data_IF_751190227672
#
_entry.id   IF_751190227672
#
_cell.length_a   1.000
_cell.length_b   1.000
_cell.length_c   1.000
_cell.angle_alpha   90.00
_cell.angle_beta   90.00
_cell.angle_gamma   90.00
#
_symmetry.space_group_name_H-M   'P 1'
#
loop_
_entity.id
_entity.type
_entity.pdbx_description
1 polymer ?
#
# COMPACT_ATOMS: atom_id res chain seq x y z
N UNK A 1 28.49 -3.21 -7.21
CA UNK A 1 27.36 -1.73 -7.31
C UNK A 1 26.13 -2.23 -6.59
N UNK A 2 25.87 -0.80 -5.69
CA UNK A 2 24.54 -1.37 -4.86
C UNK A 2 23.16 -1.99 -5.50
N UNK A 3 22.51 -2.52 -6.00
CA UNK A 3 21.48 -2.72 -6.15
C UNK A 3 20.43 -2.08 -6.07
N UNK A 4 19.39 -1.43 -6.62
CA UNK A 4 18.14 -0.48 -6.74
C UNK A 4 17.17 -1.22 -7.42
N UNK A 5 15.40 -0.75 -6.67
CA UNK A 5 14.66 -1.60 -7.38
C UNK A 5 14.64 -1.40 -8.73
N UNK A 6 14.27 -1.42 -9.46
CA UNK A 6 13.81 -0.60 -10.71
C UNK A 6 12.70 0.14 -11.02
N UNK A 7 12.82 1.05 -11.95
CA UNK A 7 11.55 2.69 -12.41
C UNK A 7 10.97 1.51 -13.34
N UNK A 8 9.64 1.97 -13.53
CA UNK A 8 8.81 1.83 -14.54
C UNK A 8 7.84 2.75 -14.71
N UNK A 9 7.75 2.90 -16.21
CA UNK A 9 6.71 4.29 -16.84
C UNK A 9 5.78 4.14 -17.22
N UNK A 10 4.68 4.45 -16.25
CA UNK A 10 3.44 4.20 -16.75
C UNK A 10 2.85 4.53 -17.81
N UNK A 11 3.44 5.47 -18.59
CA UNK A 11 3.12 6.52 -19.92
C UNK A 11 3.16 5.30 -20.79
N UNK A 12 4.00 4.38 -20.61
CA UNK A 12 4.16 3.34 -21.46
C UNK A 12 2.86 2.28 -21.49
N UNK A 13 2.11 2.48 -20.61
CA UNK A 13 0.99 1.65 -20.64
C UNK A 13 -0.46 2.14 -21.33
N UNK A 14 -0.31 3.53 -21.02
CA UNK A 14 -1.20 4.35 -21.81
C UNK A 14 -0.80 4.66 -23.29
N UNK A 15 0.13 4.04 -23.80
CA UNK A 15 -0.04 4.64 -24.88
C UNK A 15 -0.27 3.83 -26.09
N UNK A 16 -0.70 4.81 -27.22
CA UNK A 16 -1.44 3.89 -28.19
C UNK A 16 -0.32 3.11 -29.39
N UNK A 17 0.99 2.94 -28.74
CA UNK A 17 1.83 1.96 -29.87
C UNK A 17 1.96 0.90 -28.77
N UNK A 18 1.69 -0.75 -29.83
CA UNK A 18 1.33 -1.62 -28.61
C UNK A 18 2.32 -2.55 -28.57
N UNK A 19 3.88 -1.87 -28.70
CA UNK A 19 5.37 -2.01 -28.49
C UNK A 19 5.15 -1.60 -27.23
N UNK A 20 5.15 -0.52 -26.86
CA UNK A 20 5.20 0.28 -25.78
C UNK A 20 4.60 -0.40 -24.68
N UNK A 21 3.03 -0.88 -25.06
CA UNK A 21 2.50 -1.61 -23.83
C UNK A 21 2.90 -2.93 -23.42
N UNK A 22 3.42 -3.40 -24.82
CA UNK A 22 4.15 -4.94 -23.98
C UNK A 22 5.53 -4.37 -23.48
N UNK A 23 6.01 -3.33 -23.82
CA UNK A 23 7.05 -3.20 -22.73
C UNK A 23 6.88 -2.67 -21.28
N UNK A 24 5.93 -2.45 -21.46
CA UNK A 24 4.82 -1.86 -19.66
C UNK A 24 5.07 -2.95 -19.37
N UNK A 25 4.09 -4.10 -19.87
CA UNK A 25 3.72 -5.07 -19.25
C UNK A 25 5.11 -6.72 -18.53
N UNK A 26 6.19 -6.23 -19.91
CA UNK A 26 7.66 -6.86 -19.83
C UNK A 26 8.10 -6.42 -18.75
N UNK A 27 8.39 -4.82 -18.45
CA UNK A 27 8.74 -4.40 -17.28
C UNK A 27 8.55 -4.58 -15.98
N UNK A 28 7.32 -4.48 -15.74
CA UNK A 28 6.16 -4.88 -14.37
C UNK A 28 6.56 -6.21 -14.22
N UNK A 29 6.79 -6.85 -15.21
CA UNK A 29 6.47 -8.87 -14.64
C UNK A 29 7.98 -9.25 -14.33
N UNK A 30 9.08 -8.25 -14.98
CA UNK A 30 10.55 -8.45 -14.85
C UNK A 30 10.84 -7.82 -13.44
N UNK A 31 10.10 -7.13 -13.16
CA UNK A 31 10.46 -6.33 -11.77
C UNK A 31 9.80 -7.36 -10.57
N UNK A 32 8.47 -7.97 -11.17
CA UNK A 32 8.07 -8.59 -9.70
C UNK A 32 8.22 -9.53 -9.41
N UNK A 33 9.18 -10.27 -10.51
CA UNK A 33 9.93 -11.81 -10.75
C UNK A 33 11.13 -11.47 -10.26
N UNK A 34 11.88 -10.63 -10.46
CA UNK A 34 13.32 -10.31 -10.15
C UNK A 34 13.47 -9.83 -8.65
N UNK A 35 12.62 -9.01 -7.90
CA UNK A 35 13.03 -8.61 -6.80
C UNK A 35 11.72 -8.23 -6.11
N UNK A 36 10.57 -8.54 -6.66
CA UNK A 36 9.23 -8.09 -5.84
C UNK A 36 8.52 -6.52 -5.90
N UNK A 37 10.11 -5.54 -6.25
CA UNK A 37 9.05 -4.17 -6.02
C UNK A 37 9.62 -3.70 -7.57
N UNK A 38 9.00 -2.69 -7.85
CA UNK A 38 9.54 -1.48 -8.26
C UNK A 38 8.95 -0.29 -8.33
N UNK A 39 9.51 0.83 -8.83
CA UNK A 39 9.20 2.20 -8.56
C UNK A 39 8.57 2.97 -9.40
N UNK A 40 6.96 3.37 -9.46
CA UNK A 40 6.11 3.44 -10.23
C UNK A 40 6.62 4.92 -10.72
N UNK A 41 6.84 5.64 -12.04
CA UNK A 41 6.78 6.88 -12.46
C UNK A 41 5.83 7.23 -13.30
N UNK A 42 5.20 8.70 -13.09
CA UNK A 42 4.06 8.93 -14.08
C UNK A 42 2.78 8.26 -14.05
N UNK A 43 2.26 8.27 -12.67
CA UNK A 43 1.41 7.07 -12.99
C UNK A 43 -0.04 7.61 -12.63
N UNK A 44 -0.14 9.40 -13.03
CA UNK A 44 -1.16 9.90 -13.33
C UNK A 44 -2.06 10.28 -12.00
N UNK A 45 -1.74 9.79 -10.86
CA UNK A 45 -2.51 10.59 -9.60
C UNK A 45 -1.95 11.81 -9.08
N UNK A 46 -3.00 12.58 -9.24
CA UNK A 46 -2.48 14.02 -8.69
C UNK A 46 -2.11 13.73 -7.37
N UNK A 47 -0.84 14.60 -7.61
CA UNK A 47 0.43 14.95 -6.48
C UNK A 47 -0.02 16.12 -5.87
N UNK A 48 -1.30 17.17 -5.92
CA UNK A 48 -1.61 18.00 -4.89
C UNK A 48 -2.57 17.05 -4.03
N UNK A 49 -3.67 16.10 -4.88
CA UNK A 49 -4.53 14.80 -3.95
C UNK A 49 -3.54 13.83 -3.07
N UNK A 50 -2.63 13.74 -3.29
CA UNK A 50 -1.43 13.08 -2.21
C UNK A 50 -0.85 14.05 -1.15
N UNK A 51 -0.39 15.15 -1.56
CA UNK A 51 -0.24 15.94 -0.84
C UNK A 51 -1.83 16.64 0.32
N UNK A 52 -2.50 16.76 0.08
CA UNK A 52 -3.85 17.04 1.01
C UNK A 52 -4.11 15.55 1.79
N UNK A 53 -4.16 14.85 1.54
CA UNK A 53 -4.32 13.07 1.79
C UNK A 53 -3.27 13.15 3.14
N UNK A 54 -1.75 13.77 2.79
CA UNK A 54 -1.25 13.76 3.91
C UNK A 54 -1.68 15.06 4.75
N UNK A 55 -1.68 16.16 4.43
CA UNK A 55 -2.32 17.09 5.19
C UNK A 55 -3.57 16.46 6.43
N UNK A 56 -4.47 16.06 5.94
CA UNK A 56 -5.38 15.43 6.93
C UNK A 56 -4.93 14.25 7.59
N UNK A 57 -4.14 13.29 7.22
CA UNK A 57 -3.28 12.33 8.00
C UNK A 57 -3.11 13.00 8.93
N UNK A 58 -2.34 14.40 9.10
CA UNK A 58 -1.02 14.91 9.78
C UNK A 58 -2.40 15.83 11.17
N UNK A 59 -3.52 16.34 10.33
CA UNK A 59 -4.36 17.03 11.36
C UNK A 59 -5.16 15.75 12.41
N UNK A 60 -5.31 14.40 11.95
CA UNK A 60 -5.91 13.88 12.26
C UNK A 60 -4.80 12.78 13.65
N UNK A 61 -3.63 13.14 13.24
CA UNK A 61 -2.44 12.12 14.13
C UNK A 61 -1.92 13.20 15.29
N UNK A 62 -1.86 14.89 14.94
CA UNK A 62 -2.02 15.74 15.79
C UNK A 62 -2.88 15.52 17.34
N UNK A 63 -4.43 15.24 16.80
CA UNK A 63 -5.10 15.25 17.74
C UNK A 63 -4.87 14.69 19.37
N UNK A 64 -5.87 15.05 20.21
CA UNK A 64 -5.14 13.86 21.56
C UNK A 64 -5.63 12.50 21.77
N UNK A 65 -4.69 12.21 22.30
CA UNK A 65 -4.86 10.91 22.59
C UNK A 65 -6.46 9.96 22.86
N UNK A 66 -7.26 10.81 24.21
CA UNK A 66 -8.21 10.14 23.60
C UNK A 66 -9.44 10.40 22.89
N UNK A 67 -9.39 11.20 22.26
CA UNK A 67 -10.11 11.76 20.68
C UNK A 67 -9.85 10.86 19.79
N UNK A 68 -8.55 10.73 19.46
CA UNK A 68 -8.03 9.44 18.45
C UNK A 68 -8.27 8.08 18.67
N UNK A 69 -8.50 7.71 20.18
CA UNK A 69 -8.62 6.57 20.75
C UNK A 69 -10.03 6.32 20.76
N UNK A 70 -11.15 7.09 20.97
CA UNK A 70 -12.15 7.05 20.26
C UNK A 70 -12.79 6.43 19.03
N UNK A 71 -11.82 6.69 17.97
CA UNK A 71 -11.86 5.52 16.64
C UNK A 71 -11.53 4.68 16.69
N UNK A 72 -11.25 4.27 17.65
CA UNK A 72 -10.60 2.35 18.15
C UNK A 72 -12.24 1.64 17.66
N UNK A 73 -11.95 0.41 17.07
CA UNK A 73 -13.01 -0.53 16.40
C UNK A 73 -12.49 -2.09 16.92
N UNK A 74 -12.42 -2.27 18.03
CA UNK A 74 -12.31 -3.32 18.54
C UNK A 74 -12.97 -4.95 18.28
N UNK A 75 -14.54 -4.90 18.09
CA UNK A 75 -15.42 -5.50 17.60
C UNK A 75 -15.09 -5.61 16.02
N UNK A 76 -14.59 -5.35 15.46
CA UNK A 76 -14.57 -6.04 13.98
C UNK A 76 -13.12 -5.82 13.84
N UNK A 77 -12.42 -6.60 15.23
CA UNK A 77 -10.46 -6.52 15.21
C UNK A 77 -10.01 -5.42 14.49
N UNK A 78 -10.74 -3.98 14.17
CA UNK A 78 -9.63 -3.09 14.05
C UNK A 78 -9.50 -2.96 12.78
N UNK A 79 -10.22 -3.35 11.72
CA UNK A 79 -10.05 -3.47 10.26
C UNK A 79 -10.83 -2.10 9.68
N UNK A 80 -11.07 -1.59 10.29
CA UNK A 80 -11.13 0.39 9.84
C UNK A 80 -11.00 1.03 11.66
N UNK A 81 -10.73 2.37 10.87
CA UNK A 81 -10.58 3.50 11.82
C UNK A 81 -9.34 3.41 12.39
N UNK A 82 -8.84 4.12 13.71
CA UNK A 82 -7.84 4.02 14.48
C UNK A 82 -7.44 2.56 15.09
N UNK A 83 -5.90 2.58 14.83
CA UNK A 83 -5.34 1.56 15.54
C UNK A 83 -3.91 2.60 16.38
N UNK A 84 -3.71 2.37 17.67
CA UNK A 84 -2.84 3.31 18.35
C UNK A 84 -1.68 2.92 18.48
N UNK A 85 -0.72 3.37 18.76
CA UNK A 85 0.32 3.49 18.99
C UNK A 85 1.19 2.27 19.61
N UNK A 86 1.93 1.46 18.94
CA UNK A 86 2.20 0.15 19.75
C UNK A 86 1.45 -1.19 20.12
N UNK A 87 0.35 -1.19 19.16
CA UNK A 87 -0.74 -2.04 19.18
C UNK A 87 -0.34 -3.38 18.40
N UNK A 88 -0.15 -2.62 16.90
CA UNK A 88 0.54 -3.91 16.25
C UNK A 88 1.84 -4.31 16.50
N UNK A 89 1.67 -5.69 15.77
CA UNK A 89 3.46 -6.43 15.87
C UNK A 89 3.29 -7.37 14.49
N UNK A 90 4.21 -7.32 14.45
CA UNK A 90 4.99 -8.35 12.88
C UNK A 90 4.53 -9.99 13.77
N UNK A 91 4.72 -10.41 12.88
CA UNK A 91 4.30 -12.24 12.67
C UNK A 91 5.18 -12.79 14.59
N UNK A 92 6.15 -12.60 14.02
CA UNK A 92 7.39 -13.18 14.88
C UNK A 92 8.19 -12.17 15.62
N UNK A 93 7.82 -10.70 16.01
CA UNK A 93 8.53 -9.85 16.84
C UNK A 93 7.65 -9.59 17.79
N UNK A 94 8.47 -10.30 19.19
CA UNK A 94 7.69 -9.51 21.07
C UNK A 94 7.58 -7.99 20.70
N UNK A 95 8.20 -7.36 20.12
CA UNK A 95 8.36 -5.53 20.23
C UNK A 95 7.43 -5.75 19.47
N UNK A 96 6.27 -4.43 19.85
CA UNK A 96 5.68 -3.75 18.61
C UNK A 96 6.10 -2.87 17.73
N UNK A 97 5.25 -2.41 16.84
CA UNK A 97 5.91 -1.74 16.07
C UNK A 97 5.78 -0.22 16.42
N UNK A 98 6.31 0.52 16.34
CA UNK A 98 6.63 2.19 16.56
C UNK A 98 6.05 3.08 15.69
N UNK A 99 4.65 2.23 15.44
CA UNK A 99 3.70 2.91 14.55
C UNK A 99 1.63 3.19 15.39
N UNK A 100 1.16 4.04 14.60
CA UNK A 100 0.17 4.07 14.73
C UNK A 100 -0.53 4.16 13.32
N UNK A 101 -2.04 3.59 13.15
CA UNK A 101 -2.57 4.46 11.58
C UNK A 101 -4.34 4.26 11.43
N UNK A 102 -4.64 5.27 10.14
CA UNK A 102 -5.84 4.56 10.06
C UNK A 102 -6.23 3.92 9.44
N UNK A 103 -7.36 2.97 9.09
CA UNK A 103 -7.43 2.09 8.24
C UNK A 103 -8.88 2.44 7.73
N UNK A 104 -8.98 2.36 6.35
CA UNK A 104 -10.82 2.32 5.47
C UNK A 104 -10.42 1.20 4.48
N UNK A 105 -11.66 1.32 3.78
CA UNK A 105 -11.41 0.25 3.24
C UNK A 105 -12.69 0.36 1.56
N UNK A 106 -13.18 -0.44 0.55
CA UNK A 106 -14.42 -0.19 -0.13
C UNK A 106 -15.63 0.38 0.78
N UNK A 107 -15.28 2.19 -0.02
CA UNK A 107 -16.86 2.48 0.62
C UNK A 107 -18.39 2.09 0.13
N UNK A 108 -18.17 1.16 -1.54
CA UNK A 108 -19.62 1.01 -1.99
C UNK A 108 -19.84 -0.59 -1.32
N UNK A 109 -21.73 -0.66 -1.66
CA UNK A 109 -21.77 -1.94 -1.57
C UNK A 109 -21.21 -2.79 -2.07
N UNK A 110 -21.11 -3.90 -1.79
CA UNK A 110 -20.45 -5.39 -2.76
C UNK A 110 -21.94 -6.01 -3.32
N UNK A 111 -22.54 -6.08 -4.57
CA UNK A 111 -23.62 -6.95 -4.91
C UNK A 111 -23.76 -8.34 -4.58
N UNK A 112 -24.51 -9.31 -3.93
CA UNK A 112 -24.03 -10.58 -3.59
C UNK A 112 -24.49 -10.95 -2.42
N UNK A 113 -24.24 -12.12 -2.06
CA UNK A 113 -24.00 -12.84 -0.89
C UNK A 113 -22.84 -12.76 -0.45
N UNK A 114 -21.82 -12.20 -1.08
CA UNK A 114 -20.53 -12.07 -0.51
C UNK A 114 -19.89 -11.51 1.08
N UNK A 115 -19.09 -11.81 1.52
CA UNK A 115 -18.95 -11.02 3.16
C UNK A 115 -19.19 -9.21 2.81
N UNK A 116 -19.39 -9.28 3.83
CA UNK A 116 -19.97 -7.98 4.27
C UNK A 116 -18.48 -7.32 4.99
N UNK A 117 -17.89 -6.50 3.97
CA UNK A 117 -16.95 -5.87 5.06
C UNK A 117 -17.32 -4.41 6.05
N UNK A 118 -16.58 -4.19 7.11
CA UNK A 118 -17.11 -3.29 7.99
C UNK A 118 -17.53 -2.20 7.06
N UNK A 119 -18.29 -1.36 7.69
CA UNK A 119 -18.62 0.04 6.74
C UNK A 119 -17.20 0.80 7.44
N UNK A 120 -16.66 1.97 6.56
CA UNK A 120 -15.52 3.18 7.03
C UNK A 120 -16.10 4.13 7.99
N UNK A 121 -15.44 4.10 8.83
CA UNK A 121 -15.66 5.49 10.06
C UNK A 121 -14.58 6.83 9.49
N UNK A 122 -15.09 7.96 10.06
CA UNK A 122 -14.47 8.54 9.53
C UNK A 122 -14.69 9.69 10.30
N UNK A 123 -13.12 10.72 10.80
CA UNK A 123 -13.04 11.85 11.98
C UNK A 123 -13.67 12.55 11.03
N UNK A 124 -15.01 13.18 11.38
CA UNK A 124 -15.96 14.20 10.34
C UNK A 124 -15.44 16.09 11.50
N UNK A 125 -15.57 15.23 12.49
CA UNK A 125 -16.21 16.41 13.98
C UNK A 125 -14.50 16.92 13.98
N UNK A 126 -13.82 16.18 13.48
CA UNK A 126 -12.03 16.91 13.79
C UNK A 126 -11.28 16.85 12.69
N UNK A 127 -11.78 16.30 11.35
CA UNK A 127 -10.94 16.49 10.24
C UNK A 127 -12.03 16.60 9.60
N UNK A 128 -12.88 17.47 8.97
CA UNK A 128 -13.58 17.31 8.05
C UNK A 128 -13.92 17.10 6.48
N UNK A 129 -12.18 17.61 6.42
CA UNK A 129 -12.20 16.98 4.36
C UNK A 129 -11.23 15.71 4.76
N UNK A 130 -10.97 14.94 5.41
CA UNK A 130 -10.34 13.65 5.72
C UNK A 130 -11.36 12.73 4.69
N UNK A 131 -12.55 12.48 4.98
CA UNK A 131 -12.93 11.73 4.04
C UNK A 131 -13.32 11.78 2.32
N UNK A 132 -13.88 13.03 1.87
CA UNK A 132 -13.76 13.28 1.07
C UNK A 132 -12.12 13.59 0.15
N UNK A 133 -10.89 13.46 0.82
CA UNK A 133 -9.69 13.53 -0.20
C UNK A 133 -9.12 12.14 0.29
N UNK A 134 -9.50 11.02 1.32
CA UNK A 134 -9.21 10.08 1.13
C UNK A 134 -10.03 9.20 0.26
N UNK A 135 -11.09 9.04 0.28
CA UNK A 135 -12.49 8.38 -0.46
C UNK A 135 -11.42 9.00 -2.24
N UNK A 136 -11.12 10.02 -2.88
CA UNK A 136 -10.82 10.13 -4.08
C UNK A 136 -9.75 9.33 -3.76
N UNK A 137 -8.81 9.90 -3.19
CA UNK A 137 -7.07 9.07 -3.11
C UNK A 137 -7.33 7.57 -3.47
N UNK A 138 -8.18 6.81 -2.73
CA UNK A 138 -8.85 6.00 -2.37
C UNK A 138 -9.28 4.83 -3.96
N UNK A 139 -10.18 5.60 -4.18
CA UNK A 139 -10.35 5.20 -6.01
C UNK A 139 -9.66 5.57 -7.00
N UNK A 140 -8.60 6.44 -6.74
CA UNK A 140 -7.50 7.11 -8.05
C UNK A 140 -6.93 5.63 -7.87
N UNK A 141 -6.15 5.02 -6.77
CA UNK A 141 -5.36 4.10 -6.48
C UNK A 141 -5.47 2.69 -6.69
N UNK A 142 -7.28 2.39 -6.53
CA UNK A 142 -7.71 1.28 -6.42
C UNK A 142 -7.79 1.07 -8.05
N UNK A 143 -8.31 2.26 -8.73
CA UNK A 143 -7.71 2.21 -10.60
C UNK A 143 -6.42 1.86 -11.13
N UNK A 144 -5.58 2.35 -10.70
CA UNK A 144 -4.17 2.39 -10.59
C UNK A 144 -3.74 1.15 -10.72
N UNK A 145 -4.17 -0.15 -9.45
CA UNK A 145 -3.92 -1.37 -8.86
C UNK A 145 -4.42 -2.40 -10.13
N UNK A 146 -5.80 -1.63 -10.33
CA UNK A 146 -6.52 -2.38 -11.64
C UNK A 146 -5.22 -2.57 -12.87
N UNK A 147 -4.98 -1.76 -13.31
CA UNK A 147 -4.17 -1.54 -14.48
C UNK A 147 -2.78 -2.14 -14.01
N UNK A 148 -2.29 -2.27 -13.19
CA UNK A 148 -1.13 -2.96 -12.70
C UNK A 148 -1.61 -4.59 -12.66
N UNK A 149 -2.45 -5.38 -12.03
CA UNK A 149 -3.07 -6.25 -12.01
C UNK A 149 -3.41 -6.90 -13.37
N UNK A 150 -3.73 -6.12 -14.62
CA UNK A 150 -4.22 -6.52 -15.63
C UNK A 150 -2.65 -6.70 -16.55
N UNK A 151 -1.44 -5.79 -16.17
CA UNK A 151 -0.28 -5.97 -16.56
C UNK A 151 0.37 -7.29 -16.34
N UNK A 152 0.55 -7.42 -14.81
CA UNK A 152 0.72 -8.98 -14.20
C UNK A 152 -0.10 -10.41 -14.89
N UNK A 153 -1.10 -9.96 -14.99
CA UNK A 153 -2.23 -11.05 -15.99
C UNK A 153 -1.83 -11.45 -17.27
N UNK A 154 -0.95 -10.67 -17.87
CA UNK A 154 -0.37 -10.53 -19.50
C UNK A 154 0.74 -11.10 -19.46
N UNK A 155 1.74 -10.22 -18.43
CA UNK A 155 3.24 -10.94 -17.97
C UNK A 155 3.04 -12.57 -17.95
N UNK A 156 1.66 -13.43 -17.22
CA UNK A 156 1.56 -14.48 -16.69
C UNK A 156 1.09 -15.07 -17.97
N UNK A 157 0.92 -14.33 -19.30
CA UNK A 157 -0.13 -15.47 -20.58
C UNK A 157 -1.27 -15.61 -20.28
N UNK A 158 -1.74 -14.98 -19.25
CA UNK A 158 -2.99 -14.69 -18.79
C UNK A 158 -4.04 -14.20 -19.54
N UNK A 159 -5.48 -14.22 -19.66
CA UNK A 159 -6.25 -13.34 -19.89
C UNK A 159 -6.06 -11.72 -19.14
N UNK A 160 -6.51 -10.97 -19.53
CA UNK A 160 -5.80 -9.30 -19.17
C UNK A 160 -6.99 -9.25 -17.99
N UNK A 161 -7.73 -9.97 -17.39
CA UNK A 161 -8.86 -9.43 -16.54
C UNK A 161 -8.96 -11.05 -15.53
N UNK A 162 -8.28 -11.62 -15.73
CA UNK A 162 -7.93 -12.67 -14.97
C UNK A 162 -7.24 -12.56 -13.47
N UNK A 163 -5.97 -11.76 -13.16
CA UNK A 163 -6.32 -11.33 -12.08
C UNK A 163 -7.19 -9.71 -11.33
N UNK A 164 -7.64 -9.26 -12.28
CA UNK A 164 -8.67 -7.94 -11.56
C UNK A 164 -9.90 -8.49 -11.25
N UNK A 165 -10.49 -9.73 -12.09
CA UNK A 165 -11.49 -10.54 -11.78
C UNK A 165 -11.10 -11.03 -10.17
N UNK A 166 -10.13 -11.28 -9.87
CA UNK A 166 -10.17 -12.07 -8.52
C UNK A 166 -10.13 -11.36 -7.54
N UNK A 167 -9.64 -9.85 -7.77
CA UNK A 167 -9.48 -8.93 -6.64
C UNK A 167 -10.61 -8.19 -6.87
N UNK A 168 -11.73 -8.10 -7.94
CA UNK A 168 -13.49 -7.60 -7.60
C UNK A 168 -13.74 -7.89 -6.77
N UNK A 169 -14.55 -7.09 -6.47
CA UNK A 169 -15.42 -7.05 -4.82
C UNK A 169 -14.37 -7.65 -3.54
N UNK A 170 -13.04 -7.85 -3.94
CA UNK A 170 -11.60 -7.85 -2.63
C UNK A 170 -11.83 -7.32 -1.64
N UNK A 171 -11.42 -7.35 -0.06
CA UNK A 171 -11.45 -6.73 1.08
C UNK A 171 -10.23 -5.68 1.11
N UNK A 172 -10.08 -4.81 -0.14
CA UNK A 172 -9.11 -3.86 -0.51
C UNK A 172 -8.51 -2.67 0.41
N UNK A 173 -7.94 -2.28 0.91
CA UNK A 173 -7.24 -1.39 2.34
C UNK A 173 -6.26 -0.61 2.01
N UNK A 174 -7.09 0.53 2.63
CA UNK A 174 -5.93 1.59 2.18
C UNK A 174 -5.71 2.26 3.57
N UNK A 175 -4.15 1.72 4.24
CA UNK A 175 -3.85 2.07 5.37
C UNK A 175 -2.68 3.68 5.13
N UNK A 176 -3.21 5.01 6.04
CA UNK A 176 -2.50 5.79 6.77
C UNK A 176 -1.62 5.62 7.98
N UNK A 177 -0.47 5.46 7.35
CA UNK A 177 0.97 5.13 8.61
C UNK A 177 0.73 5.89 9.23
N UNK A 178 0.99 6.95 10.65
CA UNK A 178 2.27 7.82 11.43
C UNK A 178 3.30 7.20 11.89
N UNK A 179 4.45 7.43 11.65
CA UNK A 179 5.45 7.47 12.69
C UNK A 179 6.16 8.45 13.09
N UNK A 180 5.52 8.39 14.24
CA UNK A 180 5.77 9.69 15.51
C UNK A 180 7.54 9.56 15.75
N UNK A 181 7.77 10.82 16.00
CA UNK A 181 9.53 11.00 16.32
C UNK A 181 10.01 10.03 17.50
N UNK A 182 10.64 9.33 17.56
CA UNK A 182 11.09 8.01 18.36
C UNK A 182 11.29 8.86 19.85
N UNK A 183 10.85 8.29 20.93
CA UNK A 183 11.77 8.16 22.70
C UNK A 183 12.87 7.95 22.29
N UNK A 184 14.01 8.48 23.37
CA UNK A 184 14.73 7.44 24.02
C UNK A 184 14.50 6.36 24.65
N UNK A 185 13.84 6.74 25.58
CA UNK A 185 13.05 5.72 26.30
C UNK A 185 12.31 4.24 25.28
N UNK A 186 12.46 4.57 24.47
CA UNK A 186 11.74 3.14 23.66
C UNK A 186 12.34 1.55 24.07
N UNK A 187 11.58 0.86 23.67
CA UNK A 187 11.93 -1.09 24.60
C UNK A 187 13.71 -0.92 23.04
N UNK A 188 14.22 -1.73 23.47
CA UNK A 188 15.37 -2.02 22.90
C UNK A 188 15.08 -3.06 22.08
N UNK A 189 15.63 -3.05 20.76
CA UNK A 189 15.02 -3.81 19.84
C UNK A 189 13.39 -3.84 18.97
N UNK A 190 13.09 -2.88 19.44
CA UNK A 190 11.84 -2.06 18.79
C UNK A 190 11.80 -1.35 17.82
N UNK A 191 11.23 -1.41 16.43
CA UNK A 191 11.36 -0.75 15.35
C UNK A 191 10.15 -0.11 14.70
N UNK A 192 10.43 0.58 13.43
CA UNK A 192 9.33 1.35 13.44
C UNK A 192 8.70 0.66 12.67
N UNK A 193 8.75 -0.49 11.95
CA UNK A 193 8.08 -1.43 11.03
C UNK A 193 8.93 -2.75 11.26
N UNK A 194 8.40 -3.91 11.83
CA UNK A 194 9.39 -4.99 11.27
C UNK A 194 9.28 -5.26 10.07
N UNK A 195 9.81 -6.41 9.30
CA UNK A 195 10.06 -7.14 8.74
C UNK A 195 9.02 -8.17 8.07
N UNK A 196 7.97 -8.04 7.49
CA UNK A 196 6.88 -8.71 6.71
C UNK A 196 6.80 -8.86 5.47
N UNK A 197 5.88 -9.63 5.19
CA UNK A 197 5.55 -9.35 3.81
C UNK A 197 3.96 -9.29 3.80
N UNK A 198 3.01 -8.43 3.42
CA UNK A 198 1.99 -7.97 2.56
C UNK A 198 1.11 -9.25 2.37
N UNK A 199 -0.25 -9.48 3.20
CA UNK A 199 -0.70 -10.80 2.82
C UNK A 199 -2.04 -10.02 1.23
N UNK A 200 -1.23 -10.35 0.40
CA UNK A 200 -2.39 -9.61 -0.86
C UNK A 200 -1.74 -9.95 -2.07
N UNK A 201 -2.06 -9.74 -3.09
CA UNK A 201 -1.55 -9.61 -4.86
C UNK A 201 -0.75 -8.40 -5.19
N UNK A 202 -0.83 -6.91 -4.86
CA UNK A 202 0.07 -6.07 -4.82
C UNK A 202 -0.32 -4.88 -3.54
N UNK A 203 0.64 -4.27 -3.48
CA UNK A 203 0.78 -2.82 -2.62
C UNK A 203 1.48 -1.75 -3.43
N UNK A 204 0.34 -0.96 -3.35
CA UNK A 204 0.72 0.48 -3.91
C UNK A 204 1.35 1.62 -2.72
N UNK A 205 2.35 1.70 -2.15
CA UNK A 205 2.81 2.52 -1.25
C UNK A 205 3.43 4.18 -1.96
N UNK A 206 2.60 5.10 -1.50
CA UNK A 206 2.85 6.30 -1.89
C UNK A 206 4.51 6.39 -1.35
N UNK A 207 5.11 7.21 -1.55
CA UNK A 207 6.24 7.43 -1.35
C UNK A 207 6.37 8.02 0.01
N UNK A 208 7.20 7.76 1.10
CA UNK A 208 6.81 7.94 2.52
C UNK A 208 7.50 9.86 2.69
N UNK A 209 7.60 10.17 3.54
CA UNK A 209 7.92 11.50 4.05
C UNK A 209 9.20 11.66 4.56
N UNK A 210 10.05 10.29 4.67
CA UNK A 210 11.04 10.40 5.14
C UNK A 210 11.99 8.67 4.53
N UNK A 211 13.27 9.16 4.69
CA UNK A 211 13.93 7.37 3.90
C UNK A 211 13.96 6.40 5.44
N UNK A 212 14.05 5.23 4.98
CA UNK A 212 14.05 3.85 5.58
C UNK A 212 13.48 2.52 5.22
N UNK A 213 12.73 2.92 4.12
CA UNK A 213 11.80 1.99 3.76
C UNK A 213 13.33 0.87 2.76
N UNK A 214 13.38 -0.37 3.58
CA UNK A 214 14.41 -1.50 2.92
C UNK A 214 13.78 -2.66 2.78
N UNK A 215 14.43 -3.39 1.65
CA UNK A 215 13.90 -4.62 0.80
C UNK A 215 15.08 -5.49 0.89
N UNK A 216 14.57 -7.03 1.20
CA UNK A 216 15.49 -8.28 1.17
C UNK A 216 15.52 -8.72 -0.08
N UNK A 217 17.21 -8.91 -0.69
CA UNK A 217 17.10 -9.61 -1.96
C UNK A 217 17.43 -10.92 -1.25
N UNK A 218 17.35 -11.73 -2.43
CA UNK A 218 17.92 -13.11 -2.41
C UNK A 218 19.18 -13.61 -1.87
N UNK A 219 20.11 -12.73 -1.36
CA UNK A 219 21.38 -13.21 -1.02
C UNK A 219 21.21 -12.59 0.79
N UNK A 220 19.97 -12.26 1.38
CA UNK A 220 19.87 -11.79 2.47
C UNK A 220 20.52 -10.22 2.61
N UNK A 221 20.77 -9.67 1.86
CA UNK A 221 21.24 -8.66 1.40
C UNK A 221 19.69 -7.45 1.96
N UNK A 222 19.67 -6.14 2.62
CA UNK A 222 18.73 -5.23 2.27
C UNK A 222 19.38 -4.11 1.60
N UNK A 223 18.18 -3.87 0.79
CA UNK A 223 18.24 -2.76 -0.42
C UNK A 223 17.17 -1.52 -0.06
N UNK A 224 18.23 -0.37 0.22
CA UNK A 224 17.72 0.15 0.53
C UNK A 224 16.33 1.25 -0.72
N UNK A 225 15.04 1.33 -0.28
CA UNK A 225 14.48 1.82 -1.30
C UNK A 225 14.63 3.35 -1.19
N UNK A 226 15.23 3.50 -2.47
CA UNK A 226 15.25 5.68 -2.70
C UNK A 226 14.19 6.06 -3.73
N UNK A 227 13.25 6.46 -3.45
CA UNK A 227 11.83 6.62 -4.41
C UNK A 227 12.46 8.11 -4.98
N UNK A 228 12.20 8.54 -6.27
CA UNK A 228 11.78 9.90 -6.62
C UNK A 228 10.68 10.39 -5.48
N UNK A 229 10.25 11.54 -5.02
CA UNK A 229 8.95 11.98 -4.41
C UNK A 229 7.84 12.00 -4.83
N UNK A 230 7.96 11.45 -5.71
CA UNK A 230 6.32 11.15 -7.00
C UNK A 230 6.23 9.67 -7.73
N UNK A 231 7.36 8.87 -6.70
CA UNK A 231 6.90 7.34 -7.43
C UNK A 231 6.10 6.99 -6.20
N UNK A 232 5.70 6.02 -6.77
CA UNK A 232 4.42 4.74 -6.14
C UNK A 232 5.56 3.86 -6.24
N UNK A 233 6.09 3.33 -4.79
CA UNK A 233 6.01 1.94 -4.92
C UNK A 233 5.08 0.75 -4.52
N UNK A 234 5.97 -0.15 -5.68
CA UNK A 234 4.81 -1.31 -6.19
C UNK A 234 5.49 -2.57 -5.27
N UNK A 235 4.71 -3.61 -5.22
CA UNK A 235 5.00 -4.58 -4.48
C UNK A 235 4.32 -5.71 -4.53
N UNK A 236 4.67 -7.43 -4.93
CA UNK A 236 3.84 -8.09 -5.18
C UNK A 236 3.85 -8.53 -3.17
N UNK A 237 2.35 -8.87 -2.81
CA UNK A 237 2.17 -9.71 -2.01
C UNK A 237 2.42 -11.92 -2.20
N UNK A 238 2.05 -12.03 -0.51
CA UNK A 238 2.55 -13.31 -0.33
C UNK A 238 1.58 -14.21 -0.96
N UNK A 239 -0.11 -13.81 -1.15
CA UNK A 239 -1.11 -14.48 -2.08
C UNK A 239 -0.53 -14.43 -3.43
N UNK A 240 -0.21 -13.20 -3.74
CA UNK A 240 0.62 -13.38 -5.81
C UNK A 240 1.84 -14.27 -5.81
N UNK A 241 2.56 -14.34 -5.33
CA UNK A 241 3.76 -15.21 -4.99
C UNK A 241 3.19 -16.41 -4.88
N UNK A 242 2.32 -17.41 -3.72
CA UNK A 242 1.24 -18.05 -3.92
C UNK A 242 1.00 -18.87 -4.92
N UNK A 243 0.15 -17.73 -5.54
CA UNK A 243 -0.98 -17.93 -6.84
C UNK A 243 0.17 -18.19 -8.31
N UNK A 244 1.29 -17.79 -8.18
CA UNK A 244 1.87 -18.02 -9.08
C UNK A 244 3.09 -18.85 -8.84
N UNK A 245 3.24 -19.75 -7.74
CA UNK A 245 3.86 -20.44 -7.57
C UNK A 245 5.72 -20.06 -7.43
N UNK A 246 5.41 -18.67 -7.09
CA UNK A 246 6.47 -18.15 -6.84
C UNK A 246 6.98 -17.22 -7.86
N UNK A 247 6.77 -17.26 -8.92
CA UNK A 247 7.33 -16.81 -10.15
C UNK A 247 6.99 -15.09 -9.79
N UNK A 248 6.03 -14.08 -9.21
CA UNK A 248 6.39 -13.26 -8.71
C UNK A 248 6.79 -13.73 -7.34
N UNK A 249 7.60 -12.47 -6.67
CA UNK A 249 7.58 -12.50 -5.24
C UNK A 249 7.38 -11.62 -4.63
#
# INVERSE_FOLDING_TARGET
MTRTIPTVDFTLAQSSNEDERKAFVQQVGDALHDIGFFALVNHGIDTELIMDAYAQCDRFFELDENTKRSYLLPEIAHQRGYTAFGVEHAKDNPAPDLKEFWQTGRGYPIDGPTPTYPQNVWPNDHAPAFRSVIDRLYTDMEELSKELLEACSLYLGMPEDWLPEMADQGNTIMRMIHYPPLDPTMPEGAVRSAAHEDINFITLLVTATADGLEVMDHDGSWIQVKGDEKAIIVYSGDMLQNLTNGLFR
#
